data_IF_193118551077
#
_entry.id   IF_193118551077
#
_cell.length_a   1.000
_cell.length_b   1.000
_cell.length_c   1.000
_cell.angle_alpha   90.00
_cell.angle_beta   90.00
_cell.angle_gamma   90.00
#
_symmetry.space_group_name_H-M   'P 1'
#
loop_
_entity.id
_entity.type
_entity.pdbx_description
1 polymer ?
#
# COMPACT_ATOMS: atom_id res chain seq x y z
N UNK A 1 -9.28 11.23 4.31
CA UNK A 1 -10.50 10.14 4.37
C UNK A 1 -12.15 11.05 3.90
N UNK A 2 -12.56 11.93 4.79
CA UNK A 2 -14.22 11.91 4.21
C UNK A 2 -13.92 13.13 2.42
N UNK A 3 -13.04 13.77 2.34
CA UNK A 3 -13.03 14.16 0.96
C UNK A 3 -12.80 13.00 0.34
N UNK A 4 -11.76 12.36 0.26
CA UNK A 4 -11.11 11.08 -0.52
C UNK A 4 -12.47 10.07 -0.74
N UNK A 5 -12.97 9.39 0.57
CA UNK A 5 -14.48 8.77 0.25
C UNK A 5 -15.68 9.72 -0.36
N UNK A 6 -15.56 10.68 -0.42
CA UNK A 6 -16.84 11.54 -1.45
C UNK A 6 -16.18 11.45 -2.84
N UNK A 7 -15.19 11.79 -2.77
CA UNK A 7 -14.40 11.58 -4.53
C UNK A 7 -14.74 10.33 -4.90
N UNK A 8 -14.46 9.26 -4.10
CA UNK A 8 -14.47 7.94 -4.89
C UNK A 8 -15.94 7.57 -4.92
N UNK A 9 -16.55 7.55 -3.98
CA UNK A 9 -18.39 7.30 -4.50
C UNK A 9 -18.91 8.47 -5.32
N UNK A 10 -18.35 9.72 -5.66
CA UNK A 10 -18.78 10.34 -6.86
C UNK A 10 -18.20 10.12 -7.93
N UNK A 11 -17.40 9.65 -8.55
CA UNK A 11 -16.08 9.19 -9.46
C UNK A 11 -16.44 7.79 -9.53
N UNK A 12 -16.59 6.69 -8.70
CA UNK A 12 -17.00 5.13 -8.83
C UNK A 12 -18.05 4.81 -8.42
N UNK A 13 -19.16 5.25 -9.25
CA UNK A 13 -20.54 5.23 -8.32
C UNK A 13 -20.64 3.41 -7.51
N UNK A 14 -20.62 2.76 -8.52
CA UNK A 14 -20.63 1.03 -8.76
C UNK A 14 -19.02 1.40 -8.03
N UNK A 15 -19.09 0.41 -6.75
CA UNK A 15 -17.79 0.50 -5.80
C UNK A 15 -17.37 -1.48 -6.48
N UNK A 16 -16.23 -1.44 -5.87
CA UNK A 16 -15.30 -2.88 -6.17
C UNK A 16 -16.66 -4.05 -6.36
N UNK A 17 -17.26 -4.36 -4.80
CA UNK A 17 -18.45 -5.50 -4.93
C UNK A 17 -19.25 -5.20 -6.27
N UNK A 18 -19.90 -4.28 -6.12
CA UNK A 18 -20.87 -3.93 -7.16
C UNK A 18 -20.55 -4.01 -8.59
N UNK A 19 -19.35 -4.14 -8.88
CA UNK A 19 -18.54 -4.42 -10.47
C UNK A 19 -18.66 -5.30 -10.55
N UNK A 20 -18.49 -6.43 -9.15
CA UNK A 20 -18.02 -7.99 -9.15
C UNK A 20 -19.95 -8.18 -9.78
N UNK A 21 -20.90 -7.90 -8.78
CA UNK A 21 -22.06 -7.94 -9.75
C UNK A 21 -22.40 -8.02 -10.72
N UNK A 22 -22.26 -7.04 -11.37
CA UNK A 22 -22.31 -6.58 -12.59
C UNK A 22 -21.12 -7.68 -13.57
N UNK A 23 -20.31 -7.63 -13.39
CA UNK A 23 -19.31 -8.64 -14.10
C UNK A 23 -20.15 -9.75 -14.12
N UNK A 24 -20.69 -10.13 -12.91
CA UNK A 24 -20.94 -11.41 -13.06
C UNK A 24 -22.31 -11.50 -13.79
N UNK A 25 -23.43 -10.62 -13.79
CA UNK A 25 -24.81 -10.91 -14.99
C UNK A 25 -24.12 -10.73 -15.90
N UNK A 26 -22.71 -9.83 -16.44
CA UNK A 26 -22.41 -9.77 -17.61
C UNK A 26 -21.39 -10.45 -18.63
N UNK A 27 -21.23 -11.52 -17.48
CA UNK A 27 -20.50 -12.36 -17.61
C UNK A 27 -18.89 -12.23 -18.26
N UNK A 28 -18.64 -11.13 -17.61
CA UNK A 28 -17.09 -10.38 -17.57
C UNK A 28 -16.29 -10.98 -16.95
N UNK A 29 -14.94 -11.28 -17.51
CA UNK A 29 -13.87 -11.10 -16.54
C UNK A 29 -13.29 -13.08 -16.50
N UNK A 30 -12.27 -13.22 -16.15
CA UNK A 30 -12.05 -14.67 -16.31
C UNK A 30 -13.01 -15.96 -15.53
N UNK A 31 -12.92 -15.60 -14.44
CA UNK A 31 -13.64 -16.47 -13.63
C UNK A 31 -15.79 -16.65 -14.07
N UNK A 32 -15.96 -15.64 -14.72
CA UNK A 32 -17.16 -16.27 -14.93
C UNK A 32 -17.37 -16.52 -16.50
N UNK A 33 -16.18 -16.68 -16.93
CA UNK A 33 -16.22 -17.54 -18.19
C UNK A 33 -15.75 -19.55 -18.27
N UNK A 34 -15.10 -19.98 -16.93
CA UNK A 34 -14.65 -20.66 -16.89
C UNK A 34 -15.14 -21.78 -15.83
N UNK A 35 -15.31 -22.80 -15.49
CA UNK A 35 -15.99 -23.55 -14.30
C UNK A 35 -14.88 -24.33 -13.67
N UNK A 36 -14.95 -23.67 -11.99
CA UNK A 36 -14.01 -23.57 -11.49
C UNK A 36 -15.16 -23.36 -9.95
N UNK A 37 -14.55 -24.39 -8.94
CA UNK A 37 -15.33 -24.49 -7.36
C UNK A 37 -15.09 -23.11 -7.21
N UNK A 38 -16.25 -22.80 -6.69
CA UNK A 38 -16.71 -21.12 -5.91
C UNK A 38 -15.52 -20.57 -4.68
N UNK A 39 -15.03 -21.97 -4.15
CA UNK A 39 -14.07 -21.58 -3.03
C UNK A 39 -12.54 -21.25 -3.50
N UNK A 40 -12.64 -21.63 -4.43
CA UNK A 40 -11.13 -21.75 -5.61
C UNK A 40 -10.93 -20.30 -5.76
N UNK A 41 -12.24 -20.24 -6.43
CA UNK A 41 -12.73 -18.31 -7.05
C UNK A 41 -12.47 -17.62 -6.27
N UNK A 42 -12.90 -17.75 -5.14
CA UNK A 42 -12.80 -16.60 -4.10
C UNK A 42 -11.50 -16.93 -3.41
N UNK A 43 -10.57 -17.87 -2.94
CA UNK A 43 -9.15 -17.62 -2.52
C UNK A 43 -8.17 -17.17 -3.70
N UNK A 44 -7.89 -17.53 -4.92
CA UNK A 44 -7.66 -17.16 -6.12
C UNK A 44 -7.84 -15.55 -6.16
N UNK A 45 -9.08 -15.01 -6.23
CA UNK A 45 -9.59 -13.28 -6.35
C UNK A 45 -8.84 -12.58 -5.20
N UNK A 46 -9.02 -13.34 -4.10
CA UNK A 46 -8.76 -12.91 -2.48
C UNK A 46 -7.10 -12.66 -2.98
N UNK A 47 -6.16 -13.55 -3.58
CA UNK A 47 -4.82 -13.64 -3.59
C UNK A 47 -4.49 -12.55 -4.72
N UNK A 48 -5.14 -13.11 -5.64
CA UNK A 48 -4.83 -11.66 -7.14
C UNK A 48 -4.95 -10.41 -6.62
N UNK A 49 -5.99 -10.27 -5.57
CA UNK A 49 -6.45 -8.98 -5.67
C UNK A 49 -4.93 -7.93 -4.32
N UNK A 50 -4.64 -9.02 -3.98
CA UNK A 50 -3.81 -8.37 -2.84
C UNK A 50 -2.08 -8.62 -3.34
N UNK A 51 -1.93 -9.10 -4.77
CA UNK A 51 -0.80 -9.23 -5.38
C UNK A 51 -0.65 -8.11 -6.44
N UNK A 52 -2.34 -7.63 -6.57
CA UNK A 52 -2.41 -6.28 -7.59
C UNK A 52 -2.04 -5.20 -6.90
N UNK A 53 -2.36 -5.37 -4.81
CA UNK A 53 -2.02 -3.88 -4.64
C UNK A 53 -0.51 -3.97 -4.18
N UNK A 54 -0.02 -5.20 -4.12
CA UNK A 54 1.79 -4.79 -3.96
C UNK A 54 2.35 -4.37 -4.97
N UNK A 55 1.67 -4.46 -6.33
CA UNK A 55 2.10 -3.98 -7.39
C UNK A 55 1.88 -2.56 -7.68
N UNK A 56 0.83 -2.33 -7.60
CA UNK A 56 0.58 -1.19 -7.41
C UNK A 56 1.29 -0.44 -6.32
N UNK A 57 1.52 -1.05 -4.94
CA UNK A 57 2.64 0.02 -4.22
C UNK A 57 3.20 -0.18 -4.64
N UNK A 58 4.55 -0.84 -5.45
CA UNK A 58 5.85 -0.64 -5.94
C UNK A 58 6.02 0.64 -6.71
N UNK A 59 4.88 0.21 -7.32
CA UNK A 59 4.48 1.18 -9.31
C UNK A 59 4.44 2.27 -8.33
N UNK A 60 3.89 3.00 -6.90
CA UNK A 60 3.85 4.22 -6.67
C UNK A 60 5.20 4.91 -6.30
N UNK A 61 5.77 3.73 -5.70
CA UNK A 61 7.18 3.82 -5.46
C UNK A 61 8.61 4.47 -6.55
N UNK A 62 8.07 3.31 -7.45
CA UNK A 62 9.16 3.19 -8.77
C UNK A 62 9.08 4.84 -10.02
N UNK A 63 7.39 5.11 -9.87
CA UNK A 63 7.33 5.78 -10.86
C UNK A 63 7.39 7.38 -10.41
N UNK A 64 8.24 8.19 -10.44
CA UNK A 64 8.27 9.37 -9.41
C UNK A 64 6.75 10.35 -9.62
N UNK A 65 6.56 10.37 -10.69
CA UNK A 65 5.44 11.11 -10.83
C UNK A 65 4.32 10.41 -9.46
N UNK A 66 3.91 9.38 -9.66
CA UNK A 66 3.34 8.22 -8.43
C UNK A 66 3.67 8.61 -7.21
N UNK A 67 5.10 8.48 -7.00
CA UNK A 67 6.15 8.64 -6.16
C UNK A 67 5.91 10.35 -5.14
N UNK A 68 5.10 11.32 -6.40
CA UNK A 68 5.13 12.32 -5.51
C UNK A 68 3.73 12.74 -4.84
N UNK A 69 2.46 11.72 -5.60
CA UNK A 69 1.50 11.77 -4.70
C UNK A 69 1.78 10.59 -3.40
N UNK A 70 2.51 9.94 -3.54
CA UNK A 70 2.51 8.89 -2.12
C UNK A 70 3.45 9.08 -1.03
N UNK A 71 4.31 10.15 -1.69
CA UNK A 71 4.34 10.62 -0.71
C UNK A 71 3.87 11.61 0.14
N UNK A 72 2.82 11.89 0.18
CA UNK A 72 2.18 12.23 1.44
C UNK A 72 1.91 11.74 2.69
N UNK A 73 1.87 10.34 2.06
CA UNK A 73 1.79 9.14 3.15
C UNK A 73 2.97 8.81 3.81
N UNK A 74 4.27 9.03 3.08
CA UNK A 74 5.14 8.87 3.79
C UNK A 74 5.78 9.85 4.62
N UNK A 75 5.54 11.01 4.53
CA UNK A 75 5.75 12.67 4.82
C UNK A 75 5.11 12.76 6.26
N UNK A 76 4.63 11.50 6.82
CA UNK A 76 4.32 11.63 8.09
C UNK A 76 5.33 11.63 9.34
N UNK A 77 5.74 12.70 10.44
CA UNK A 77 6.75 12.47 11.22
C UNK A 77 6.63 11.12 12.47
N UNK A 78 4.87 10.94 12.42
CA UNK A 78 5.17 10.05 13.93
C UNK A 78 4.59 8.85 12.43
N UNK A 79 4.31 7.39 12.74
CA UNK A 79 3.89 6.35 12.84
C UNK A 79 2.77 6.20 13.75
N UNK A 80 1.31 5.82 12.97
CA UNK A 80 0.19 5.65 13.77
C UNK A 80 -0.74 5.09 12.67
N UNK A 81 -2.22 4.45 13.13
CA UNK A 81 -3.54 4.47 12.48
C UNK A 81 -3.59 5.38 11.49
N UNK A 82 -3.37 6.60 12.08
CA UNK A 82 -4.28 8.22 11.01
C UNK A 82 -2.84 7.93 9.84
N UNK A 83 -1.76 7.30 9.98
CA UNK A 83 -0.89 7.06 8.78
C UNK A 83 -1.30 6.59 7.96
N UNK A 84 -1.87 5.46 8.03
CA UNK A 84 -2.55 4.62 7.01
C UNK A 84 -4.11 5.30 6.25
N UNK A 85 -4.67 6.87 6.72
CA UNK A 85 -5.44 7.08 5.99
C UNK A 85 -4.92 8.05 5.34
N UNK A 86 -3.55 8.77 5.95
CA UNK A 86 -3.13 9.87 4.83
C UNK A 86 -2.88 9.49 3.26
N UNK A 87 -3.88 9.96 2.62
CA UNK A 87 -3.34 9.20 0.75
C UNK A 87 -3.81 10.55 0.45
N UNK A 88 -3.06 11.11 -0.95
CA UNK A 88 -3.61 11.74 -1.91
C UNK A 88 -4.97 11.36 -2.66
N UNK A 89 -6.13 12.46 -2.57
CA UNK A 89 -7.01 12.64 -3.30
C UNK A 89 -6.61 11.44 -4.89
N UNK A 90 -5.93 12.32 -5.17
CA UNK A 90 -5.80 11.29 -6.78
C UNK A 90 -5.13 9.92 -6.43
N UNK A 91 -4.27 9.51 -6.24
CA UNK A 91 -3.75 8.65 -5.57
C UNK A 91 -4.87 7.58 -5.14
N UNK A 92 -5.58 7.84 -4.48
CA UNK A 92 -7.15 7.27 -4.33
C UNK A 92 -7.99 6.78 -5.12
N UNK A 93 -8.09 7.82 -6.45
CA UNK A 93 -8.74 7.36 -7.74
C UNK A 93 -8.05 7.03 -8.21
N UNK A 94 -6.62 6.96 -8.42
CA UNK A 94 -5.69 5.74 -9.14
C UNK A 94 -5.67 4.65 -8.88
N UNK A 95 -5.95 4.51 -7.39
CA UNK A 95 -5.71 2.91 -6.65
C UNK A 95 -7.17 2.39 -6.57
N UNK A 96 -8.16 2.95 -6.95
CA UNK A 96 -9.33 2.28 -7.35
C UNK A 96 -9.71 2.05 -8.05
N UNK A 97 -8.89 2.72 -9.88
CA UNK A 97 -9.22 2.71 -10.74
C UNK A 97 -8.73 1.51 -11.22
N UNK A 98 -6.99 1.26 -10.69
CA UNK A 98 -6.68 -0.30 -10.64
C UNK A 98 -7.33 -1.42 -10.47
N UNK A 99 -7.74 -0.74 -9.05
CA UNK A 99 -8.31 -2.05 -8.27
C UNK A 99 -9.60 -2.54 -9.01
N UNK A 100 -10.23 -1.82 -9.49
CA UNK A 100 -11.46 -2.20 -10.32
C UNK A 100 -11.45 -2.81 -11.67
N UNK A 101 -10.40 -2.58 -12.34
CA UNK A 101 -9.46 -2.84 -13.89
C UNK A 101 -9.74 -4.87 -13.61
N UNK A 102 -8.91 -4.37 -12.48
CA UNK A 102 -8.90 -5.95 -11.61
C UNK A 102 -9.61 -6.69 -11.76
N UNK A 103 -11.11 -6.20 -11.18
CA UNK A 103 -12.05 -6.91 -10.60
C UNK A 103 -12.77 -7.22 -11.90
N UNK A 104 -12.91 -6.17 -12.88
CA UNK A 104 -13.08 -6.74 -14.43
C UNK A 104 -12.70 -7.60 -14.75
N UNK A 105 -11.37 -7.52 -14.82
CA UNK A 105 -10.61 -8.57 -15.87
C UNK A 105 -10.67 -9.78 -14.67
N UNK A 106 -11.09 -10.09 -13.85
CA UNK A 106 -10.47 -11.51 -13.01
C UNK A 106 -12.36 -12.08 -13.11
N UNK A 107 -13.57 -11.19 -12.87
CA UNK A 107 -14.59 -11.19 -12.80
C UNK A 107 -14.81 -12.09 -11.11
N UNK A 108 -14.34 -11.62 -10.36
CA UNK A 108 -14.53 -12.57 -9.28
C UNK A 108 -15.68 -12.90 -8.90
N UNK A 109 -15.82 -13.90 -7.83
CA UNK A 109 -17.32 -13.87 -6.91
C UNK A 109 -17.41 -12.77 -5.88
N UNK A 110 -18.54 -11.75 -6.09
CA UNK A 110 -18.95 -10.80 -5.26
C UNK A 110 -17.95 -10.48 -3.60
N UNK A 111 -18.10 -12.19 -2.92
CA UNK A 111 -17.78 -12.57 -1.75
C UNK A 111 -16.31 -12.39 -1.62
N UNK A 112 -15.91 -12.61 -2.81
CA UNK A 112 -14.02 -12.32 -2.48
C UNK A 112 -13.84 -11.07 -2.58
N UNK A 113 -14.75 -10.19 -3.18
CA UNK A 113 -13.70 -8.71 -3.35
C UNK A 113 -14.40 -8.42 -2.08
N UNK A 114 -15.99 -8.34 -0.96
CA UNK A 114 -16.03 -8.40 0.03
C UNK A 114 -14.86 -8.34 1.20
N UNK A 115 -14.41 -9.95 1.08
CA UNK A 115 -13.38 -10.26 1.82
C UNK A 115 -12.20 -9.96 1.83
N UNK A 116 -11.67 -9.21 0.52
CA UNK A 116 -10.77 -8.18 0.30
C UNK A 116 -10.98 -7.07 0.71
N UNK A 117 -11.82 -6.66 0.57
CA UNK A 117 -11.86 -5.33 1.10
C UNK A 117 -12.22 -5.09 2.55
N UNK A 118 -12.54 -5.88 3.31
CA UNK A 118 -12.21 -6.19 4.44
C UNK A 118 -10.89 -6.42 5.42
N UNK A 119 -10.50 -7.41 4.81
CA UNK A 119 -8.88 -7.55 4.97
C UNK A 119 -7.98 -6.46 5.20
N UNK A 120 -8.09 -5.90 3.54
CA UNK A 120 -7.62 -5.00 3.52
C UNK A 120 -7.46 -3.46 4.23
N UNK A 121 -8.71 -3.26 4.66
CA UNK A 121 -8.76 -2.22 5.49
C UNK A 121 -8.18 -2.45 7.00
N UNK A 122 -8.65 -4.02 7.66
CA UNK A 122 -8.17 -4.46 8.73
C UNK A 122 -6.63 -4.42 8.83
N UNK A 123 -6.35 -4.81 7.92
CA UNK A 123 -4.76 -5.15 8.15
C UNK A 123 -3.75 -3.39 7.83
N UNK A 124 -4.73 -2.92 6.99
CA UNK A 124 -3.82 -0.77 7.00
C UNK A 124 -3.59 -0.75 8.39
N UNK A 125 -5.03 -0.73 9.02
CA UNK A 125 -5.49 -0.37 10.42
C UNK A 125 -4.26 -0.95 11.24
N UNK A 126 -4.09 -2.35 11.10
CA UNK A 126 -2.90 -3.05 12.19
C UNK A 126 -1.84 -2.84 11.26
N UNK A 127 -1.72 -2.82 10.41
CA UNK A 127 0.22 -2.72 9.86
C UNK A 127 0.78 -0.91 10.26
N UNK A 128 -0.45 0.11 10.21
CA UNK A 128 0.31 1.14 10.22
C UNK A 128 -0.43 1.31 11.98
N UNK A 129 -0.70 0.45 12.52
CA UNK A 129 -1.20 0.42 14.23
C UNK A 129 0.76 0.93 15.34
N UNK A 130 0.90 1.68 15.87
CA UNK A 130 2.00 1.48 16.97
C UNK A 130 1.88 0.54 17.86
N UNK A 131 0.94 -0.70 17.67
CA UNK A 131 1.82 -1.88 18.32
C UNK A 131 2.95 -2.61 18.19
N UNK A 132 3.59 -2.59 19.79
CA UNK A 132 4.84 -3.22 19.86
C UNK A 132 4.34 -4.89 20.19
N UNK A 133 4.61 -5.66 18.90
CA UNK A 133 4.35 -7.08 19.59
C UNK A 133 5.36 -8.03 20.05
N UNK A 134 5.14 -8.97 20.90
CA UNK A 134 6.57 -9.48 21.04
C UNK A 134 7.34 -10.12 20.23
N UNK A 135 8.60 -10.31 20.15
CA UNK A 135 9.26 -10.32 18.91
C UNK A 135 9.26 -12.16 18.92
N UNK A 136 8.94 -13.01 19.49
CA UNK A 136 8.54 -14.09 19.58
C UNK A 136 6.78 -14.26 17.97
N UNK A 137 6.08 -13.33 18.58
CA UNK A 137 4.87 -13.14 18.05
C UNK A 137 5.13 -12.88 16.38
N UNK A 138 5.68 -11.44 16.80
CA UNK A 138 5.99 -10.98 15.92
C UNK A 138 6.99 -11.36 14.66
N UNK A 139 7.57 -12.49 14.70
CA UNK A 139 8.71 -13.27 13.76
C UNK A 139 7.72 -14.37 13.00
N UNK A 140 7.00 -14.76 14.26
CA UNK A 140 5.72 -15.61 13.15
C UNK A 140 4.78 -15.06 12.60
N UNK A 141 4.42 -13.97 13.18
CA UNK A 141 3.13 -13.40 12.35
C UNK A 141 3.81 -12.69 10.91
N UNK A 142 4.90 -12.44 10.53
CA UNK A 142 5.23 -12.22 9.59
C UNK A 142 5.38 -13.32 8.15
N UNK A 143 4.94 -14.50 8.26
CA UNK A 143 5.05 -15.35 7.21
C UNK A 143 3.44 -15.21 6.75
N UNK A 144 2.43 -14.97 7.66
CA UNK A 144 1.08 -14.80 7.07
C UNK A 144 0.74 -13.39 6.94
N UNK A 145 0.97 -12.39 7.91
CA UNK A 145 0.27 -10.99 7.82
C UNK A 145 1.44 -9.68 8.01
N UNK A 146 1.15 -8.62 7.32
CA UNK A 146 2.16 -7.37 7.43
C UNK A 146 1.78 -7.26 8.88
N UNK A 147 2.98 -7.11 9.56
CA UNK A 147 2.82 -6.50 10.59
C UNK A 147 3.47 -5.34 11.41
N UNK A 148 2.75 -4.26 12.48
CA UNK A 148 3.48 -3.52 12.01
C UNK A 148 5.07 -3.04 12.45
N UNK A 149 5.57 -3.93 12.95
CA UNK A 149 7.04 -3.62 13.20
C UNK A 149 7.66 -3.68 11.81
N UNK A 150 7.17 -4.54 10.48
CA UNK A 150 7.51 -5.12 9.27
C UNK A 150 7.11 -3.97 8.24
N UNK A 151 6.33 -2.86 8.08
CA UNK A 151 5.52 -2.04 7.99
C UNK A 151 5.95 -0.93 7.99
N UNK A 152 6.25 -0.71 9.59
CA UNK A 152 7.45 0.76 9.81
C UNK A 152 8.79 0.45 9.05
N UNK A 153 9.28 -0.08 8.85
CA UNK A 153 10.49 -0.79 8.08
C UNK A 153 10.33 0.45 6.88
N UNK A 154 9.15 0.32 6.36
CA UNK A 154 8.96 1.12 4.98
C UNK A 154 8.69 2.31 5.09
N UNK A 155 8.61 3.31 6.31
CA UNK A 155 8.15 4.39 6.16
C UNK A 155 9.55 5.04 6.87
N UNK A 156 10.56 3.92 7.15
CA UNK A 156 11.59 4.90 7.38
C UNK A 156 11.87 6.16 6.41
N UNK A 157 12.96 6.76 7.17
CA UNK A 157 13.70 7.81 6.53
C UNK A 157 15.09 7.10 5.27
N UNK A 158 15.70 6.28 5.38
CA UNK A 158 16.53 5.78 4.61
C UNK A 158 15.54 5.09 3.20
N UNK A 159 16.18 5.62 2.35
CA UNK A 159 15.45 5.00 0.97
C UNK A 159 15.92 3.90 0.95
N UNK A 160 16.34 2.91 1.19
CA UNK A 160 16.80 1.31 0.74
C UNK A 160 15.80 0.79 1.62
N UNK A 161 15.51 0.97 2.78
CA UNK A 161 14.22 0.67 3.95
C UNK A 161 12.97 0.99 3.53
N UNK A 162 12.56 2.33 2.78
CA UNK A 162 11.83 2.78 2.42
C UNK A 162 11.05 2.52 1.10
N UNK A 163 11.70 1.76 0.30
CA UNK A 163 11.82 1.01 -0.66
C UNK A 163 11.67 -0.40 -0.76
N UNK A 164 11.47 -1.45 0.36
CA UNK A 164 11.38 -2.21 0.94
C UNK A 164 9.88 -2.66 1.60
N UNK A 165 9.30 -3.88 1.63
CA UNK A 165 7.73 -4.25 2.84
C UNK A 165 7.24 -3.52 1.87
N UNK A 166 6.63 -3.43 0.95
CA UNK A 166 5.67 -3.01 -0.21
C UNK A 166 4.13 -4.17 0.08
N UNK A 167 4.18 -5.21 0.99
CA UNK A 167 3.02 -5.65 1.06
C UNK A 167 2.28 -5.43 1.90
N UNK A 168 0.74 -5.10 1.72
CA UNK A 168 -0.25 -5.16 2.57
C UNK A 168 -0.76 -5.68 3.68
N UNK A 169 -1.59 -7.08 2.78
CA UNK A 169 -2.21 -8.32 3.65
C UNK A 169 -0.76 -9.28 3.91
N UNK A 170 -0.48 -9.72 2.34
CA UNK A 170 0.42 -10.74 2.70
C UNK A 170 1.75 -10.38 2.14
N UNK A 171 2.90 -10.63 3.97
CA UNK A 171 4.43 -10.37 3.19
C UNK A 171 4.41 -11.50 2.35
N UNK A 172 3.94 -12.37 1.56
CA UNK A 172 4.96 -12.94 0.52
C UNK A 172 5.23 -12.54 -0.59
N UNK A 173 4.69 -11.48 -1.55
CA UNK A 173 5.29 -11.16 -2.31
C UNK A 173 6.44 -10.24 -1.71
N UNK A 174 6.74 -9.69 -0.84
CA UNK A 174 7.93 -8.84 -0.48
C UNK A 174 9.20 -10.18 -0.14
N UNK A 175 8.81 -11.39 0.40
CA UNK A 175 10.04 -12.37 0.40
C UNK A 175 10.25 -13.07 -1.20
N UNK A 176 9.12 -13.30 -2.08
CA UNK A 176 9.31 -13.44 -3.67
C UNK A 176 9.63 -13.02 -4.52
N UNK A 177 9.83 -11.60 -3.67
CA UNK A 177 10.04 -10.47 -5.06
C UNK A 177 11.14 -9.93 -4.81
N UNK A 178 11.95 -9.96 -3.78
CA UNK A 178 13.10 -9.74 -3.37
C UNK A 178 13.43 -8.51 -2.28
N UNK A 179 12.16 -7.80 -2.07
CA UNK A 179 11.47 -6.56 -1.22
C UNK A 179 12.01 -6.83 0.19
N UNK A 180 11.96 -7.83 0.82
CA UNK A 180 11.62 -8.23 1.78
C UNK A 180 13.01 -7.39 3.25
N UNK A 181 13.03 -6.52 3.77
CA UNK A 181 13.47 -6.10 4.53
C UNK A 181 12.90 -6.32 6.11
N UNK A 182 13.93 -7.32 7.01
CA UNK A 182 14.00 -7.90 8.08
C UNK A 182 13.57 -6.84 9.30
N UNK A 183 14.64 -5.64 9.81
CA UNK A 183 14.78 -4.97 10.43
C UNK A 183 14.99 -3.45 9.67
N UNK A 184 15.16 -2.68 10.79
CA UNK A 184 15.20 -0.50 10.02
C UNK A 184 17.01 -0.51 10.87
N UNK A 185 17.75 -0.19 9.97
CA UNK A 185 19.15 0.36 10.34
C UNK A 185 19.42 0.31 11.96
N UNK A 186 18.60 1.32 12.31
CA UNK A 186 18.69 1.92 13.65
C UNK A 186 18.03 1.55 14.42
N UNK A 187 17.24 0.43 14.61
CA UNK A 187 16.17 -0.01 15.15
C UNK A 187 15.28 0.32 15.22
N UNK A 188 13.85 0.02 15.63
CA UNK A 188 12.41 0.30 15.66
C UNK A 188 11.88 1.48 16.92
N UNK A 189 13.28 1.41 17.94
CA UNK A 189 12.94 2.94 18.98
C UNK A 189 13.90 4.01 18.44
N UNK A 190 14.89 4.04 17.85
CA UNK A 190 15.58 5.00 17.18
C UNK A 190 15.60 5.27 16.19
N UNK A 191 14.91 4.73 15.00
CA UNK A 191 14.60 4.95 13.27
C UNK A 191 13.78 6.34 13.19
N UNK A 192 14.32 6.76 12.51
CA UNK A 192 13.39 7.88 11.68
C UNK A 192 12.21 7.84 11.00
N UNK A 193 10.91 8.38 10.99
CA UNK A 193 10.16 8.00 10.40
C UNK A 193 9.96 8.93 9.48
N UNK A 194 9.58 9.11 8.01
CA UNK A 194 9.04 10.15 7.13
C UNK A 194 9.95 10.15 5.93
N UNK A 195 9.86 11.33 5.64
CA UNK A 195 11.19 11.56 4.39
C UNK A 195 11.87 12.64 4.42
N UNK A 196 13.19 13.02 3.77
CA UNK A 196 13.86 13.61 4.41
C UNK A 196 13.69 15.22 4.34
N UNK A 197 12.70 15.43 3.30
CA UNK A 197 11.75 17.17 3.14
C UNK A 197 10.37 17.21 3.76
N UNK A 198 9.81 18.24 3.79
CA UNK A 198 8.32 18.28 4.53
C UNK A 198 8.55 17.76 5.73
N UNK A 199 9.29 17.58 7.06
CA UNK A 199 9.60 17.70 8.07
C UNK A 199 9.09 18.78 9.44
N UNK A 200 8.20 19.84 8.73
CA UNK A 200 7.85 20.50 9.73
C UNK A 200 6.34 19.98 10.10
N UNK A 201 5.97 20.86 11.30
CA UNK A 201 4.55 20.57 11.17
C UNK A 201 3.30 20.84 10.11
N UNK A 202 4.04 22.18 9.72
CA UNK A 202 3.36 23.48 9.06
C UNK A 202 2.99 22.01 8.04
N UNK A 203 3.94 20.95 7.32
CA UNK A 203 3.97 20.36 6.05
C UNK A 203 2.75 19.22 6.22
N UNK A 204 2.37 18.79 7.62
CA UNK A 204 1.25 18.41 7.79
C UNK A 204 0.20 18.67 7.81
N UNK A 205 -0.24 20.07 7.48
CA UNK A 205 -1.66 20.40 7.59
C UNK A 205 -1.93 20.32 5.64
N UNK A 206 -3.91 20.47 5.75
CA UNK A 206 -4.20 19.69 4.86
C UNK A 206 -3.66 20.42 3.37
N UNK A 207 -3.96 21.54 3.46
CA UNK A 207 -3.30 22.64 2.31
C UNK A 207 -2.23 22.59 1.80
N UNK A 208 -1.21 22.04 2.66
CA UNK A 208 0.26 22.03 2.53
C UNK A 208 0.51 20.22 1.80
N UNK A 209 -0.07 19.36 2.04
CA UNK A 209 -0.35 18.60 1.56
C UNK A 209 -0.71 18.19 0.55
N UNK A 210 -2.44 18.63 0.27
CA UNK A 210 -2.49 18.72 -0.81
C UNK A 210 -1.56 18.97 -2.05
N UNK A 211 -1.17 20.11 -2.25
CA UNK A 211 -0.16 20.80 -2.95
C UNK A 211 1.33 19.86 -2.95
N UNK A 212 1.75 19.30 -2.01
CA UNK A 212 3.12 18.15 -1.86
C UNK A 212 3.17 17.64 -2.79
N UNK A 213 2.85 17.32 -3.98
CA UNK A 213 3.06 16.79 -5.41
C UNK A 213 4.17 17.61 -6.22
N UNK A 214 3.27 18.99 -5.40
CA UNK A 214 3.75 20.31 -6.99
C UNK A 214 5.38 20.62 -6.43
N UNK A 215 5.45 20.45 -4.90
CA UNK A 215 6.24 20.84 -4.22
C UNK A 215 7.53 20.00 -4.19
N UNK A 216 9.29 20.60 -4.05
CA UNK A 216 9.86 19.81 -4.37
C UNK A 216 10.71 19.37 -5.00
N UNK A 217 12.26 19.10 -5.34
CA UNK A 217 12.59 18.31 -6.89
C UNK A 217 12.85 17.09 -5.89
N UNK A 218 12.33 15.87 -6.62
CA UNK A 218 13.07 14.89 -6.24
C UNK A 218 14.21 14.60 -7.37
N UNK A 219 15.47 15.28 -7.09
CA UNK A 219 16.82 14.92 -7.73
C UNK A 219 17.45 14.19 -6.65
N UNK A 220 17.48 13.37 -6.23
CA UNK A 220 18.33 12.26 -5.75
C UNK A 220 16.94 10.71 -5.95
N UNK A 221 15.46 10.97 -7.25
CA UNK A 221 15.16 9.87 -6.87
C UNK A 221 15.07 8.87 -8.20
N UNK A 222 15.99 9.61 -9.10
CA UNK A 222 16.21 9.19 -10.55
C UNK A 222 17.47 8.44 -10.90
N UNK A 223 18.14 8.21 -9.68
CA UNK A 223 19.94 7.88 -10.49
C UNK A 223 20.63 7.50 -9.35
N UNK A 224 20.59 6.55 -7.97
CA UNK A 224 21.53 5.76 -7.33
C UNK A 224 21.06 4.73 -7.03
N UNK A 225 20.94 3.87 -7.29
CA UNK A 225 21.19 2.27 -6.96
C UNK A 225 22.24 1.64 -6.37
N UNK A 226 23.74 2.52 -6.63
CA UNK A 226 25.11 1.47 -6.95
C UNK A 226 26.12 2.61 -6.35
N UNK A 227 25.33 3.61 -5.60
CA UNK A 227 26.70 4.65 -4.91
C UNK A 227 26.68 4.89 -3.42
N UNK A 228 26.09 4.01 -2.30
CA UNK A 228 26.08 4.46 -1.02
C UNK A 228 26.59 3.52 0.28
N UNK A 229 27.55 2.69 0.02
CA UNK A 229 27.91 1.46 0.79
C UNK A 229 29.37 1.36 0.67
N UNK A 230 30.44 2.04 -0.27
CA UNK A 230 31.98 2.08 0.26
C UNK A 230 32.75 3.00 0.84
N UNK A 231 32.37 3.78 1.16
CA UNK A 231 33.12 4.75 2.22
C UNK A 231 33.12 5.44 3.20
N UNK A 232 32.40 4.37 4.09
CA UNK A 232 33.32 4.73 5.81
C UNK A 232 33.76 3.02 6.16
N UNK A 233 35.36 2.38 5.65
CA UNK A 233 36.09 2.10 6.82
C UNK A 233 36.28 2.47 7.97
#
# INVERSE_FOLDING_TARGET
>A
MVVDTLLVRLTFPVLAVGLALLAEDRSWGLFNNIDVPVWLAVVVSVIALDLAIYLQHVMFHAVPALWRLHRMHHADLDFDVTTGLRFHPVEILLSMGIKLSVVAALGPPAVAVLIFEVLLNATAMFNHSNVKLPLALDRVLRWFVVTPDMHRVHHSIYRNERNSNFGFNLPWWDRLLGTYHAQPKDGHTAMTIGVEHFRTRRDLWLDRMLIQPLRGSDRGYTGDTAKDDTDRS
#
